data_IF_606832588171
#
_entry.id   IF_606832588171
#
_cell.length_a   1.000
_cell.length_b   1.000
_cell.length_c   1.000
_cell.angle_alpha   90.00
_cell.angle_beta   90.00
_cell.angle_gamma   90.00
#
_symmetry.space_group_name_H-M   'P 1'
#
loop_
_entity.id
_entity.type
_entity.pdbx_description
1 polymer ?
#
# COMPACT_ATOMS: atom_id res chain seq x y z
N UNK A 1 11.21 -34.01 -15.24
CA UNK A 1 10.29 -33.28 -15.48
C UNK A 1 9.37 -32.49 -16.36
N UNK A 2 8.28 -32.97 -16.94
CA UNK A 2 7.75 -32.38 -18.14
C UNK A 2 7.11 -31.02 -17.71
N UNK A 3 7.79 -30.18 -18.62
CA UNK A 3 7.33 -29.05 -18.62
C UNK A 3 5.94 -28.59 -18.85
N UNK A 4 5.10 -27.98 -17.52
CA UNK A 4 3.68 -28.25 -18.11
C UNK A 4 3.22 -26.99 -19.16
N UNK A 5 2.78 -27.78 -19.92
CA UNK A 5 2.33 -26.58 -21.30
C UNK A 5 2.07 -25.12 -21.18
N UNK A 6 2.06 -24.33 -20.99
CA UNK A 6 1.57 -23.39 -20.75
C UNK A 6 0.68 -22.43 -21.63
N UNK A 7 -0.92 -22.26 -21.71
CA UNK A 7 -1.69 -21.14 -22.26
C UNK A 7 -1.54 -19.88 -22.92
N UNK A 8 -1.89 -19.27 -23.81
CA UNK A 8 -2.20 -18.20 -24.55
C UNK A 8 -3.22 -17.79 -24.01
N UNK A 9 -3.40 -17.08 -22.65
CA UNK A 9 -4.58 -16.12 -21.90
C UNK A 9 -4.65 -15.16 -22.02
N UNK A 10 -5.64 -14.14 -22.49
CA UNK A 10 -5.46 -12.94 -22.43
C UNK A 10 -6.79 -12.31 -21.43
N UNK A 11 -6.59 -11.37 -20.91
CA UNK A 11 -7.51 -10.40 -20.57
C UNK A 11 -7.68 -10.37 -18.86
N UNK A 12 -8.25 -9.40 -18.38
CA UNK A 12 -7.65 -9.02 -17.15
C UNK A 12 -9.01 -9.56 -15.77
N UNK A 13 -8.42 -9.93 -15.16
CA UNK A 13 -8.53 -10.70 -13.80
C UNK A 13 -9.11 -9.57 -12.82
N UNK A 14 -10.23 -9.31 -12.23
CA UNK A 14 -10.40 -8.62 -10.84
C UNK A 14 -10.24 -9.62 -9.87
N UNK A 15 -8.93 -9.40 -9.24
CA UNK A 15 -8.65 -10.94 -7.90
C UNK A 15 -8.72 -9.83 -6.90
N UNK A 16 -9.25 -10.68 -5.94
CA UNK A 16 -9.96 -10.11 -4.28
C UNK A 16 -8.27 -10.70 -3.51
N UNK A 17 -7.67 -9.59 -3.53
CA UNK A 17 -6.17 -10.59 -3.05
C UNK A 17 -6.45 -10.88 -1.69
N UNK A 18 -6.28 -11.97 -1.19
CA UNK A 18 -6.15 -12.56 0.47
C UNK A 18 -5.16 -12.02 1.07
N UNK A 19 -5.63 -11.56 2.41
CA UNK A 19 -4.56 -11.01 3.54
C UNK A 19 -3.32 -12.38 3.40
N UNK A 20 -2.15 -12.06 4.02
CA UNK A 20 -1.23 -13.18 4.19
C UNK A 20 0.18 -13.09 2.50
N UNK A 21 -0.62 -12.54 1.41
CA UNK A 21 -0.06 -12.77 0.21
C UNK A 21 0.71 -11.52 -0.30
N UNK A 22 1.92 -11.36 -0.97
CA UNK A 22 2.43 -10.60 -1.51
C UNK A 22 1.62 -10.54 -2.74
N UNK A 23 1.74 -9.19 -3.68
CA UNK A 23 0.80 -8.83 -4.96
C UNK A 23 1.32 -10.22 -5.50
N UNK A 24 3.16 -10.03 -5.70
CA UNK A 24 3.49 -11.13 -6.39
C UNK A 24 3.52 -12.49 -6.53
N UNK A 25 3.25 -12.98 -5.30
CA UNK A 25 2.77 -14.08 -4.57
C UNK A 25 1.10 -14.86 -5.18
N UNK A 26 0.26 -13.46 -4.98
CA UNK A 26 -0.88 -13.47 -5.49
C UNK A 26 -1.10 -13.84 -7.17
N UNK A 27 -0.24 -12.91 -7.90
CA UNK A 27 0.30 -13.02 -8.96
C UNK A 27 0.53 -14.73 -9.34
N UNK A 28 1.78 -14.76 -8.86
CA UNK A 28 2.28 -16.38 -9.30
C UNK A 28 0.99 -17.37 -9.51
N UNK A 29 0.48 -17.69 -8.12
CA UNK A 29 -0.31 -18.09 -7.59
C UNK A 29 -2.09 -18.49 -9.04
N UNK A 30 -2.21 -16.87 -9.10
CA UNK A 30 -3.27 -17.47 -10.58
C UNK A 30 -2.69 -17.60 -11.52
N UNK A 31 -1.46 -17.27 -11.98
CA UNK A 31 -0.46 -17.25 -12.93
C UNK A 31 -1.02 -18.97 -13.96
N UNK A 32 -0.32 -19.68 -12.36
CA UNK A 32 -0.21 -20.75 -12.14
C UNK A 32 -1.74 -21.89 -12.46
N UNK A 33 -2.89 -21.02 -11.58
CA UNK A 33 -3.91 -21.52 -11.38
C UNK A 33 -4.60 -22.01 -13.23
N UNK A 34 -4.52 -20.28 -14.02
CA UNK A 34 -4.86 -20.24 -15.49
C UNK A 34 -4.30 -21.22 -16.54
N UNK A 35 -2.59 -21.70 -16.02
CA UNK A 35 -1.77 -22.30 -16.97
C UNK A 35 -1.25 -20.78 -17.79
N UNK A 36 -1.46 -19.37 -17.79
CA UNK A 36 -0.37 -18.44 -18.22
C UNK A 36 0.51 -18.82 -18.42
N UNK A 37 0.94 -17.92 -19.80
CA UNK A 37 2.32 -17.72 -20.67
C UNK A 37 2.60 -16.61 -19.93
N UNK A 38 1.47 -15.40 -20.22
CA UNK A 38 2.37 -14.41 -19.37
C UNK A 38 1.44 -13.40 -18.72
N UNK A 39 1.56 -13.14 -17.79
CA UNK A 39 0.93 -12.41 -16.58
C UNK A 39 1.62 -11.52 -15.98
N UNK A 40 0.57 -10.06 -14.94
CA UNK A 40 1.46 -9.26 -14.84
C UNK A 40 0.24 -8.40 -13.53
N UNK A 41 0.64 -7.89 -12.68
CA UNK A 41 -0.32 -6.93 -11.92
C UNK A 41 -0.40 -5.89 -11.96
N UNK A 42 -1.79 -4.85 -12.00
CA UNK A 42 -1.66 -3.32 -12.46
C UNK A 42 -1.54 -2.60 -10.61
N UNK A 43 -0.73 -2.80 -9.72
CA UNK A 43 -0.96 -2.04 -8.84
C UNK A 43 -0.05 -3.23 -7.36
N UNK A 44 0.31 -3.00 -6.42
CA UNK A 44 0.65 -3.45 -5.29
C UNK A 44 0.48 -3.25 -3.85
N UNK A 45 -0.29 -4.36 -3.47
CA UNK A 45 -0.80 -4.09 -2.12
C UNK A 45 0.77 -5.09 -1.20
N UNK A 46 0.46 -4.77 -0.19
CA UNK A 46 1.26 -5.02 0.89
C UNK A 46 0.31 -6.32 1.23
N UNK A 47 1.96 -7.13 1.96
CA UNK A 47 1.11 -8.42 2.22
C UNK A 47 0.00 -8.66 3.32
N UNK A 48 -0.40 -7.69 4.23
CA UNK A 48 -1.62 -7.50 5.30
C UNK A 48 -3.04 -7.38 4.49
N UNK A 49 -2.71 -6.44 3.66
CA UNK A 49 -3.98 -5.43 2.52
C UNK A 49 -4.55 -6.27 1.94
N UNK A 50 -5.92 -6.37 2.06
CA UNK A 50 -6.86 -7.20 0.93
C UNK A 50 -7.36 -6.16 0.19
N UNK A 51 -8.12 -6.92 -1.08
CA UNK A 51 -9.13 -6.28 -1.60
C UNK A 51 -8.29 -6.44 -3.17
N UNK A 52 -8.94 -5.78 -4.50
CA UNK A 52 -8.51 -5.74 -5.82
C UNK A 52 -7.02 -5.39 -6.23
N UNK A 53 -6.96 -6.48 -6.97
CA UNK A 53 -5.58 -6.60 -7.59
C UNK A 53 -5.69 -7.28 -8.63
N UNK A 54 -5.96 -5.89 -9.77
CA UNK A 54 -6.05 -6.45 -11.39
C UNK A 54 -4.90 -7.14 -11.87
N UNK A 55 -5.19 -8.24 -11.97
CA UNK A 55 -4.00 -9.40 -12.86
C UNK A 55 -4.64 -9.08 -14.04
N UNK A 56 -3.46 -8.88 -15.27
CA UNK A 56 -3.67 -8.87 -16.89
C UNK A 56 -2.63 -10.10 -17.70
N UNK A 57 -3.30 -10.74 -17.86
CA UNK A 57 -2.43 -11.78 -19.01
C UNK A 57 -2.48 -11.36 -20.16
N UNK A 58 -1.63 -12.21 -20.93
CA UNK A 58 -1.24 -11.99 -22.67
C UNK A 58 -0.81 -10.60 -23.02
N UNK A 59 -1.82 -10.34 -23.60
CA UNK A 59 -2.02 -8.84 -24.39
C UNK A 59 -2.79 -7.54 -22.92
N UNK A 60 -3.16 -8.19 -22.38
CA UNK A 60 -3.51 -7.19 -21.44
C UNK A 60 -2.35 -6.27 -20.81
N UNK A 61 -1.47 -7.17 -20.53
CA UNK A 61 -0.47 -6.87 -20.22
C UNK A 61 0.54 -5.37 -20.57
N UNK A 62 -0.10 -5.12 -22.23
CA UNK A 62 0.33 -3.73 -22.78
C UNK A 62 -0.12 -2.88 -21.74
N UNK A 63 -1.13 -2.65 -21.22
CA UNK A 63 -2.30 -2.27 -20.55
C UNK A 63 -2.17 -1.64 -19.05
N UNK A 64 -1.48 -2.66 -18.64
CA UNK A 64 -1.22 -2.54 -17.06
C UNK A 64 -0.36 -1.53 -16.53
N UNK A 65 0.28 -0.45 -17.31
CA UNK A 65 0.22 0.53 -16.95
C UNK A 65 0.11 1.69 -16.86
N UNK A 66 -1.50 1.72 -17.82
CA UNK A 66 -2.96 2.49 -17.58
C UNK A 66 -3.32 2.66 -16.48
N UNK A 67 -3.67 1.45 -15.90
CA UNK A 67 -4.48 0.80 -14.61
C UNK A 67 -3.58 1.17 -13.58
N UNK A 68 -2.27 0.82 -13.40
CA UNK A 68 -1.19 1.16 -12.50
C UNK A 68 -1.65 2.99 -12.50
N UNK A 69 -1.43 3.57 -13.04
CA UNK A 69 -1.42 4.84 -13.00
C UNK A 69 -3.03 5.59 -12.51
N UNK A 70 -3.70 5.02 -12.46
CA UNK A 70 -5.05 5.18 -12.57
C UNK A 70 -5.37 5.60 -10.60
N UNK A 71 -6.60 6.70 -10.61
CA UNK A 71 -6.87 6.57 -9.03
C UNK A 71 -7.39 5.37 -7.91
N UNK A 72 -6.86 5.35 -7.01
CA UNK A 72 -7.29 4.41 -5.86
C UNK A 72 -7.44 4.56 -4.62
N UNK A 73 -8.76 3.84 -3.89
CA UNK A 73 -9.21 3.78 -2.83
C UNK A 73 -8.85 2.90 -1.68
N UNK A 74 -8.66 3.49 -0.76
CA UNK A 74 -8.30 2.32 0.31
C UNK A 74 -9.35 2.67 1.65
N UNK A 75 -9.65 1.39 2.24
CA UNK A 75 -9.73 1.47 3.54
C UNK A 75 -9.19 1.22 4.27
N UNK A 76 -8.63 2.31 5.51
CA UNK A 76 -7.89 1.98 6.48
C UNK A 76 -7.50 2.07 7.92
N UNK A 77 -6.92 1.82 8.93
CA UNK A 77 -7.24 1.33 10.31
C UNK A 77 -5.65 2.00 10.58
N UNK A 78 -6.06 3.58 11.43
CA UNK A 78 -4.60 4.32 12.21
C UNK A 78 -5.21 3.97 13.69
N UNK A 79 -4.22 2.98 14.05
CA UNK A 79 -4.25 2.36 15.44
C UNK A 79 -3.08 3.39 15.82
N UNK A 80 -3.59 4.35 17.17
CA UNK A 80 -3.14 5.36 17.68
C UNK A 80 -2.22 4.58 18.92
N UNK A 81 -1.26 5.82 19.45
CA UNK A 81 -0.66 5.56 20.38
C UNK A 81 1.19 4.71 20.08
N UNK A 82 1.41 3.94 19.17
CA UNK A 82 2.32 2.93 18.77
C UNK A 82 2.88 3.90 16.95
N UNK A 83 4.00 3.15 17.02
CA UNK A 83 4.49 3.61 16.08
C UNK A 83 5.52 1.93 15.71
N UNK A 84 5.65 1.58 14.35
CA UNK A 84 6.09 0.56 13.91
C UNK A 84 7.35 0.53 13.20
N UNK A 85 8.11 -0.08 12.86
CA UNK A 85 9.60 -0.23 11.89
C UNK A 85 9.10 -0.34 10.18
N UNK A 86 7.98 -0.60 10.16
CA UNK A 86 7.29 -0.39 8.72
C UNK A 86 6.17 0.00 8.39
N UNK A 87 5.61 0.75 9.34
CA UNK A 87 4.95 2.04 9.41
C UNK A 87 3.47 0.94 9.15
N UNK A 88 3.23 -0.39 9.34
CA UNK A 88 1.92 -1.19 9.63
C UNK A 88 1.35 -1.90 10.56
N UNK A 89 1.09 -2.62 10.91
CA UNK A 89 0.59 -3.67 11.75
C UNK A 89 1.68 -5.06 11.68
N UNK A 90 2.28 -5.34 10.64
CA UNK A 90 3.08 -6.44 10.72
C UNK A 90 4.56 -5.94 11.27
N UNK A 91 4.52 -4.56 11.70
CA UNK A 91 6.09 -4.05 12.12
C UNK A 91 6.35 -4.69 13.72
N UNK A 92 7.19 -4.57 13.86
CA UNK A 92 7.75 -4.51 15.66
C UNK A 92 7.53 -2.84 15.94
N UNK A 93 7.01 -3.06 16.69
CA UNK A 93 6.66 -1.61 17.46
C UNK A 93 8.13 -1.06 17.88
N UNK A 94 8.55 0.15 17.93
CA UNK A 94 9.32 0.95 17.99
C UNK A 94 9.57 1.65 19.03
N UNK A 95 7.95 2.34 19.07
CA UNK A 95 7.93 3.69 19.94
C UNK A 95 6.19 3.39 20.55
N UNK A 96 6.11 3.39 21.90
CA UNK A 96 4.64 3.48 22.46
C UNK A 96 4.60 5.37 23.12
N UNK A 97 3.21 6.06 22.55
CA UNK A 97 2.98 7.24 23.52
C UNK A 97 1.46 7.28 23.77
N UNK A 98 1.46 7.77 24.56
CA UNK A 98 -0.32 7.94 25.25
C UNK A 98 -0.99 8.80 23.98
N UNK A 99 -2.37 8.07 23.56
CA UNK A 99 -2.80 8.42 23.13
C UNK A 99 -3.49 10.42 23.76
N UNK A 100 -3.29 11.40 22.93
CA UNK A 100 -4.45 12.16 23.53
C UNK A 100 -5.83 12.10 23.20
N UNK A 101 -6.57 12.85 24.44
CA UNK A 101 -7.98 12.80 24.04
C UNK A 101 -8.13 13.74 22.92
N UNK A 102 -8.44 12.82 21.96
CA UNK A 102 -9.19 13.78 20.34
C UNK A 102 -10.38 14.25 20.00
N UNK A 103 -10.60 15.33 19.79
CA UNK A 103 -12.31 15.76 19.04
C UNK A 103 -12.03 15.51 17.55
N UNK A 104 -13.11 15.23 16.76
CA UNK A 104 -13.54 15.26 15.35
C UNK A 104 -12.77 16.05 14.46
N UNK A 105 -12.85 17.48 15.29
CA UNK A 105 -12.21 18.66 14.61
C UNK A 105 -10.98 18.35 14.02
N UNK A 106 -10.24 18.01 15.65
CA UNK A 106 -9.17 17.99 15.35
C UNK A 106 -8.41 16.89 14.29
N UNK A 107 -8.99 15.72 14.79
CA UNK A 107 -8.69 14.54 13.12
C UNK A 107 -8.78 15.18 12.20
N UNK A 108 -10.06 15.90 11.53
CA UNK A 108 -10.70 16.79 10.37
C UNK A 108 -9.43 17.72 9.57
N UNK A 109 -9.27 18.21 11.18
CA UNK A 109 -7.98 19.69 11.17
C UNK A 109 -7.03 18.70 10.55
N UNK A 110 -6.53 17.76 10.88
CA UNK A 110 -5.12 17.10 10.65
C UNK A 110 -4.83 16.18 9.45
N UNK A 111 -6.56 15.62 9.03
CA UNK A 111 -6.36 15.10 7.37
C UNK A 111 -6.16 16.08 6.83
N UNK A 112 -7.22 16.88 6.74
CA UNK A 112 -7.06 18.05 5.66
C UNK A 112 -5.62 18.67 5.18
N UNK A 113 -4.94 18.79 6.14
CA UNK A 113 -3.56 19.26 5.87
C UNK A 113 -2.42 17.86 4.91
N UNK A 114 -2.96 16.85 5.40
CA UNK A 114 -2.82 15.40 4.29
C UNK A 114 -3.45 15.06 2.94
N UNK A 115 -4.11 16.21 2.96
CA UNK A 115 -5.14 15.88 1.68
C UNK A 115 -4.57 17.06 0.69
N UNK A 116 -4.72 16.96 -0.88
CA UNK A 116 -4.33 17.77 -2.21
C UNK A 116 -2.94 16.99 -2.59
N UNK A 117 -2.13 18.00 -2.88
CA UNK A 117 -0.52 17.69 -3.35
C UNK A 117 -0.02 18.35 -2.18
N UNK A 118 0.62 17.03 -1.76
CA UNK A 118 1.64 16.95 -0.82
C UNK A 118 3.02 16.17 -0.81
N UNK A 119 3.78 16.28 0.13
CA UNK A 119 4.90 15.78 -0.08
C UNK A 119 5.16 14.65 1.08
N UNK A 120 5.32 13.47 0.71
CA UNK A 120 5.34 12.47 1.19
C UNK A 120 6.87 11.59 1.46
N UNK A 121 6.97 11.07 2.34
CA UNK A 121 8.64 10.51 2.99
C UNK A 121 7.71 9.03 2.20
N UNK A 122 7.85 8.01 1.75
CA UNK A 122 7.40 6.69 1.21
C UNK A 122 8.59 5.91 2.88
N UNK A 123 7.88 4.59 2.69
CA UNK A 123 8.11 4.06 4.27
C UNK A 123 9.65 3.21 3.49
N UNK A 124 10.14 3.13 4.58
CA UNK A 124 11.66 2.00 4.34
C UNK A 124 11.41 0.90 3.87
N UNK A 125 10.16 0.14 3.78
CA UNK A 125 9.94 -1.14 3.57
C UNK A 125 9.01 -0.83 2.52
N UNK A 126 9.72 -0.41 1.36
CA UNK A 126 9.12 -0.19 0.41
C UNK A 126 9.90 -0.75 -1.23
N UNK A 127 9.21 -0.79 -2.21
CA UNK A 127 9.51 -1.47 -3.55
C UNK A 127 10.54 -0.19 -4.32
N UNK A 128 10.25 0.74 -3.54
CA UNK A 128 11.19 2.31 -4.80
C UNK A 128 13.01 1.12 -4.61
N UNK A 129 13.67 1.47 -6.17
CA UNK A 129 15.08 0.97 -6.24
C UNK A 129 15.83 2.10 -5.41
N UNK A 130 16.65 1.88 -5.10
CA UNK A 130 17.90 2.99 -5.16
C UNK A 130 19.23 2.10 -5.61
N UNK A 131 20.53 2.69 -6.65
CA UNK A 131 21.25 1.65 -6.97
C UNK A 131 20.78 0.44 -7.53
N UNK A 132 19.73 0.74 -8.00
CA UNK A 132 19.20 -1.20 -8.35
C UNK A 132 18.57 -1.96 -7.41
N UNK A 133 18.75 -1.48 -6.04
CA UNK A 133 17.73 -2.10 -5.33
C UNK A 133 17.23 -1.72 -4.70
N UNK A 134 15.85 -2.41 -4.55
CA UNK A 134 14.58 -2.45 -3.61
C UNK A 134 14.99 -1.76 -1.99
N UNK A 135 14.45 -0.81 -1.59
CA UNK A 135 14.39 -0.24 0.01
C UNK A 135 14.04 -1.58 0.81
N UNK A 136 13.34 -1.98 0.71
CA UNK A 136 12.90 -3.18 1.44
C UNK A 136 13.79 -4.32 1.88
N UNK A 137 14.59 -4.74 0.75
CA UNK A 137 15.88 -5.28 0.74
C UNK A 137 16.49 -5.08 2.00
N UNK A 138 17.02 -3.90 1.79
CA UNK A 138 17.90 -3.17 2.67
C UNK A 138 17.67 -3.20 3.59
N UNK A 139 16.63 -2.53 4.13
CA UNK A 139 15.88 -2.76 5.26
C UNK A 139 15.44 -3.97 6.35
N UNK A 140 15.46 -5.10 5.50
CA UNK A 140 15.45 -6.50 5.88
C UNK A 140 16.11 -7.06 6.25
N UNK A 141 17.87 -6.23 5.94
CA UNK A 141 19.07 -6.45 6.01
C UNK A 141 19.81 -5.61 7.33
N UNK A 142 19.03 -4.73 8.19
CA UNK A 142 19.21 -4.09 9.00
C UNK A 142 19.89 -2.85 8.87
N UNK A 143 20.06 -2.37 7.09
CA UNK A 143 20.31 -1.00 6.83
C UNK A 143 19.43 0.04 7.54
N UNK A 144 20.01 1.02 7.79
CA UNK A 144 19.36 2.69 7.57
C UNK A 144 18.41 3.43 6.66
N UNK A 145 17.56 2.81 6.50
CA UNK A 145 17.30 3.21 4.80
C UNK A 145 16.12 4.43 4.58
N UNK A 146 16.13 5.44 3.96
CA UNK A 146 15.38 6.91 3.31
C UNK A 146 14.98 6.46 1.99
N UNK A 147 14.04 6.70 2.11
CA UNK A 147 13.06 6.97 0.82
C UNK A 147 13.02 8.43 0.27
N UNK A 148 13.34 9.81 -0.42
CA UNK A 148 13.55 10.43 -1.20
C UNK A 148 12.24 10.58 -1.02
N UNK A 149 11.92 12.04 -0.54
CA UNK A 149 10.23 12.71 -0.67
C UNK A 149 9.96 12.43 -2.02
N UNK A 150 8.59 12.33 -1.90
CA UNK A 150 8.06 12.24 -3.91
C UNK A 150 7.04 13.26 -3.36
N UNK A 151 6.41 14.11 -4.42
CA UNK A 151 4.96 14.61 -4.44
C UNK A 151 3.89 13.36 -5.14
N UNK A 152 2.81 13.73 -3.96
CA UNK A 152 1.78 12.44 -4.52
C UNK A 152 0.41 13.33 -4.25
N UNK A 153 -0.60 13.04 -4.79
CA UNK A 153 -2.03 13.37 -4.77
C UNK A 153 -2.99 12.72 -4.18
N UNK A 154 -3.60 12.87 -3.19
CA UNK A 154 -4.72 12.60 -1.99
C UNK A 154 -6.05 13.37 -2.45
N UNK A 155 -6.71 12.68 -3.29
CA UNK A 155 -8.10 13.27 -3.38
C UNK A 155 -9.08 13.43 -2.35
N UNK A 156 -8.90 12.52 -1.27
CA UNK A 156 -9.67 12.21 -0.94
C UNK A 156 -9.37 12.05 0.58
N UNK A 157 -9.18 12.20 2.11
CA UNK A 157 -8.73 11.95 3.27
C UNK A 157 -9.86 12.03 4.09
N UNK A 158 -10.88 10.69 4.42
CA UNK A 158 -11.35 11.38 5.61
C UNK A 158 -11.81 10.85 6.61
N UNK A 159 -12.60 11.01 8.12
CA UNK A 159 -12.64 9.99 8.92
C UNK A 159 -14.15 9.20 8.41
N UNK A 160 -14.26 8.08 8.94
CA UNK A 160 -15.28 7.36 8.17
C UNK A 160 -16.16 6.54 10.21
N UNK A 161 -15.35 6.50 11.07
CA UNK A 161 -15.45 5.89 12.58
C UNK A 161 -14.72 6.04 13.56
N UNK A 162 -15.03 6.64 14.19
CA UNK A 162 -13.79 6.37 15.56
C UNK A 162 -13.78 4.91 16.12
N UNK A 163 -12.89 4.29 16.17
CA UNK A 163 -13.07 2.98 17.62
C UNK A 163 -12.06 3.68 18.77
N UNK A 164 -12.55 2.75 20.20
CA UNK A 164 -12.13 2.97 20.97
C UNK A 164 -10.47 3.60 20.99
N UNK A 165 -9.47 2.98 20.07
CA UNK A 165 -7.87 3.02 20.03
C UNK A 165 -7.80 3.20 19.01
N UNK A 166 -8.29 3.46 17.81
CA UNK A 166 -8.34 3.67 16.15
C UNK A 166 -9.03 4.75 15.79
N UNK A 167 -8.63 4.91 14.71
CA UNK A 167 -9.59 5.28 13.39
C UNK A 167 -10.21 4.92 12.15
N UNK A 168 -11.00 4.85 11.85
CA UNK A 168 -11.51 3.94 10.37
C UNK A 168 -11.16 5.34 9.33
N UNK A 169 -10.32 5.08 8.63
CA UNK A 169 -10.30 6.02 7.60
C UNK A 169 -10.29 5.83 6.21
N UNK A 170 -11.10 6.60 5.13
CA UNK A 170 -11.45 6.65 3.56
C UNK A 170 -10.38 7.11 3.01
N UNK A 171 -9.49 6.78 1.87
CA UNK A 171 -8.41 7.63 1.55
C UNK A 171 -8.64 7.24 -0.27
N UNK A 172 -8.55 8.49 -0.91
CA UNK A 172 -8.55 8.13 -2.57
C UNK A 172 -7.69 9.09 -2.86
N UNK A 173 -6.74 8.16 -3.91
CA UNK A 173 -5.05 8.86 -3.90
C UNK A 173 -4.82 8.51 -5.23
N UNK A 174 -3.68 9.21 -5.88
CA UNK A 174 -2.95 9.02 -6.89
C UNK A 174 -1.96 7.96 -7.03
N UNK A 175 -1.49 7.31 -8.00
CA UNK A 175 -0.56 6.16 -8.05
C UNK A 175 0.81 6.82 -7.57
N UNK A 176 1.34 5.82 -6.57
CA UNK A 176 2.63 6.14 -6.16
C UNK A 176 2.41 6.04 -4.05
N UNK A 177 1.22 7.10 -4.26
CA UNK A 177 0.70 7.49 -3.04
C UNK A 177 1.21 6.21 -1.97
N UNK A 178 1.61 6.41 -0.78
CA UNK A 178 1.63 5.34 0.23
C UNK A 178 0.60 5.51 1.51
N UNK A 179 0.00 4.47 1.72
CA UNK A 179 -0.93 4.87 2.77
C UNK A 179 -0.63 4.78 4.43
N UNK A 180 0.67 3.59 4.06
CA UNK A 180 1.06 3.78 5.64
C UNK A 180 1.72 5.12 6.01
N UNK A 181 1.98 5.86 5.06
CA UNK A 181 3.30 6.80 5.42
C UNK A 181 2.09 7.83 5.80
N UNK A 182 0.66 7.77 5.01
CA UNK A 182 -0.03 9.03 5.27
C UNK A 182 -0.40 8.66 6.93
N UNK A 183 -0.91 7.02 7.08
CA UNK A 183 -1.43 6.95 8.65
C UNK A 183 -0.27 7.62 9.73
N UNK A 184 0.95 7.22 9.27
CA UNK A 184 2.04 7.63 9.92
C UNK A 184 1.87 9.07 10.52
N UNK A 185 2.06 10.05 9.27
CA UNK A 185 1.88 11.21 9.15
C UNK A 185 0.40 11.65 9.97
N UNK A 186 -0.10 11.08 9.91
CA UNK A 186 -1.54 11.44 10.67
C UNK A 186 -1.41 11.57 12.03
N UNK A 187 -0.70 10.26 12.52
CA UNK A 187 -0.54 10.03 14.33
C UNK A 187 0.42 11.27 14.57
N UNK A 188 1.66 11.62 13.88
CA UNK A 188 2.15 12.65 14.08
C UNK A 188 1.59 13.53 14.48
N UNK A 189 0.68 13.94 13.62
CA UNK A 189 0.10 15.42 13.67
C UNK A 189 -1.15 15.40 14.94
N UNK A 190 -1.50 13.95 15.22
CA UNK A 190 -2.26 14.11 16.34
C UNK A 190 -1.47 13.97 17.91
N UNK A 191 -0.38 14.02 18.13
CA UNK A 191 0.28 13.39 18.98
C UNK A 191 0.53 12.33 19.15
#
# INVERSE_FOLDING_TARGET
MKRKQTRDVHGILLFDKPSGLSSNQALQAVRRLYGAAKAGHAGSLDPLATGLLPICFGEATKIAGLLLGSRKAYLTECRLGATTDTDDAEGRVIETRSTPTLDDDAVRSALATLTGRIRQIPPAYSAIKREGEPLYRRARRGETVEAPPREVEVHQFRLIERLPSALRLFVECGSGTYVRSLVRDLGERLG
#
